data_IF_953245406902
#
_entry.id   IF_953245406902
#
_cell.length_a   1.000
_cell.length_b   1.000
_cell.length_c   1.000
_cell.angle_alpha   90.00
_cell.angle_beta   90.00
_cell.angle_gamma   90.00
#
_symmetry.space_group_name_H-M   'P 1'
#
loop_
_entity.id
_entity.type
_entity.pdbx_description
1 polymer ?
#
# COMPACT_ATOMS: atom_id res chain seq x y z
N UNK A 1 -39.82 49.57 -48.67
CA UNK A 1 -40.61 49.17 -47.46
C UNK A 1 -41.01 48.28 -47.75
N UNK A 2 -40.81 46.67 -47.38
CA UNK A 2 -39.97 45.41 -47.11
C UNK A 2 -40.51 44.57 -47.94
N UNK A 3 -40.48 43.14 -47.82
CA UNK A 3 -39.16 42.64 -48.57
C UNK A 3 -39.77 41.07 -49.12
N UNK A 4 -38.98 41.16 -50.49
CA UNK A 4 -39.39 39.64 -51.02
C UNK A 4 -37.87 39.13 -50.88
N UNK A 5 -37.72 37.33 -50.53
CA UNK A 5 -38.01 36.68 -51.81
C UNK A 5 -37.59 35.28 -51.35
N UNK A 6 -38.51 34.10 -51.30
CA UNK A 6 -37.87 32.51 -51.65
C UNK A 6 -36.96 32.30 -51.78
N UNK A 7 -36.51 30.89 -51.41
CA UNK A 7 -37.59 29.48 -51.71
C UNK A 7 -36.21 28.32 -51.58
N UNK A 8 -36.70 26.87 -51.36
CA UNK A 8 -35.83 26.07 -51.45
C UNK A 8 -34.60 25.37 -52.51
N UNK A 9 -33.60 24.66 -52.42
CA UNK A 9 -33.96 23.46 -52.72
C UNK A 9 -32.47 22.70 -53.16
N UNK A 10 -32.02 21.31 -53.05
CA UNK A 10 -31.53 20.70 -52.68
C UNK A 10 -29.78 20.60 -53.65
N UNK A 11 -28.96 20.38 -53.47
CA UNK A 11 -28.02 18.74 -54.29
C UNK A 11 -27.00 19.50 -54.95
N UNK A 12 -25.56 19.10 -54.95
CA UNK A 12 -24.70 18.38 -55.37
C UNK A 12 -23.46 19.24 -55.56
N UNK A 13 -21.99 18.58 -55.52
CA UNK A 13 -20.61 18.73 -56.10
C UNK A 13 -20.02 19.57 -56.79
N UNK A 14 -18.69 19.76 -55.82
CA UNK A 14 -17.40 20.21 -56.39
C UNK A 14 -16.57 20.54 -55.92
N UNK A 15 -15.30 19.78 -55.33
CA UNK A 15 -14.19 20.15 -55.08
C UNK A 15 -13.72 21.56 -54.36
N UNK A 16 -13.21 21.65 -53.18
CA UNK A 16 -12.37 22.24 -52.24
C UNK A 16 -11.26 21.45 -51.10
N UNK A 17 -10.38 21.61 -51.92
CA UNK A 17 -9.10 21.01 -50.74
C UNK A 17 -8.61 22.02 -49.63
N UNK A 18 -8.69 21.92 -48.08
CA UNK A 18 -7.57 22.31 -47.57
C UNK A 18 -7.99 21.69 -45.94
N UNK A 19 -7.12 20.52 -46.24
CA UNK A 19 -6.29 20.05 -44.89
C UNK A 19 -7.11 19.76 -43.35
N UNK A 20 -7.99 18.74 -43.58
CA UNK A 20 -7.75 17.48 -41.72
C UNK A 20 -6.55 17.32 -41.93
N UNK A 21 -6.00 18.38 -40.23
CA UNK A 21 -5.04 17.59 -39.65
C UNK A 21 -5.63 16.38 -38.91
N UNK A 22 -5.56 15.05 -39.06
CA UNK A 22 -5.73 13.31 -38.58
C UNK A 22 -4.82 13.98 -37.49
N UNK A 23 -4.74 13.85 -35.97
CA UNK A 23 -4.11 13.77 -35.02
C UNK A 23 -3.89 12.30 -34.68
N UNK A 24 -2.67 11.83 -35.36
CA UNK A 24 -2.02 10.82 -35.83
C UNK A 24 -1.81 9.85 -34.55
N UNK A 25 -2.48 8.92 -33.93
CA UNK A 25 -2.98 8.10 -32.66
C UNK A 25 -1.20 7.19 -33.27
N UNK A 26 -0.13 7.55 -32.52
CA UNK A 26 1.06 7.12 -32.65
C UNK A 26 0.26 5.14 -32.80
N UNK A 27 0.57 4.51 -33.90
CA UNK A 27 0.64 3.20 -33.70
C UNK A 27 1.13 2.38 -32.39
N UNK A 28 0.68 1.64 -31.74
CA UNK A 28 0.93 0.96 -30.51
C UNK A 28 2.03 -0.53 -31.20
N UNK A 29 3.22 0.43 -30.78
CA UNK A 29 4.04 -1.12 -31.52
C UNK A 29 3.59 -2.63 -30.98
N UNK A 30 3.55 -3.33 -31.56
CA UNK A 30 3.18 -4.86 -31.62
C UNK A 30 4.82 -5.15 -31.30
N UNK A 31 4.72 -5.63 -29.91
CA UNK A 31 6.06 -5.93 -29.59
C UNK A 31 6.27 -7.38 -29.82
N UNK A 32 7.32 -7.61 -30.64
CA UNK A 32 7.47 -9.17 -31.32
C UNK A 32 8.49 -9.60 -30.19
N UNK A 33 8.56 -11.26 -30.63
CA UNK A 33 9.48 -11.64 -28.82
C UNK A 33 11.14 -11.29 -29.56
N UNK A 34 11.34 -11.17 -30.55
CA UNK A 34 13.01 -10.63 -31.27
C UNK A 34 13.14 -9.34 -30.58
N UNK A 35 12.10 -8.40 -30.62
CA UNK A 35 12.22 -7.06 -29.71
C UNK A 35 12.06 -7.45 -28.43
N UNK A 36 11.78 -7.82 -27.72
CA UNK A 36 11.65 -8.18 -26.24
C UNK A 36 12.57 -8.51 -26.07
N UNK A 37 13.23 -9.89 -26.57
CA UNK A 37 14.63 -10.40 -26.08
C UNK A 37 15.78 -9.23 -26.31
N UNK A 38 16.49 -8.60 -27.38
CA UNK A 38 17.07 -6.85 -27.40
C UNK A 38 16.75 -6.23 -26.03
N UNK A 39 15.56 -6.19 -25.82
CA UNK A 39 15.57 -4.90 -24.87
C UNK A 39 15.86 -5.59 -23.41
N UNK A 40 15.10 -6.81 -22.94
CA UNK A 40 15.58 -7.87 -21.60
C UNK A 40 17.16 -8.08 -21.88
N UNK A 41 18.14 -7.83 -22.36
CA UNK A 41 19.14 -8.35 -22.71
C UNK A 41 20.49 -7.68 -21.55
N UNK A 42 21.20 -8.30 -20.74
CA UNK A 42 22.00 -7.93 -19.35
C UNK A 42 23.18 -7.35 -20.60
N UNK A 43 23.49 -7.78 -21.34
CA UNK A 43 24.93 -6.84 -21.89
C UNK A 43 24.46 -5.57 -22.56
N UNK A 44 23.03 -5.11 -22.74
CA UNK A 44 22.53 -4.25 -23.63
C UNK A 44 22.42 -3.18 -22.37
N UNK A 45 21.96 -3.57 -21.28
CA UNK A 45 21.52 -3.10 -19.79
C UNK A 45 22.79 -2.82 -18.82
N UNK A 46 24.19 -3.51 -19.11
CA UNK A 46 25.21 -2.72 -18.80
C UNK A 46 26.07 -1.89 -18.92
N UNK A 47 25.78 -2.18 -20.79
CA UNK A 47 26.58 -0.65 -21.44
C UNK A 47 25.57 0.37 -21.74
N UNK A 48 24.40 -0.03 -21.09
CA UNK A 48 23.64 1.60 -21.11
C UNK A 48 24.43 2.79 -20.25
N UNK A 49 24.24 4.22 -20.46
CA UNK A 49 24.62 5.29 -19.73
C UNK A 49 23.99 5.64 -18.67
N UNK A 50 24.14 6.26 -17.37
CA UNK A 50 22.91 6.72 -16.39
C UNK A 50 21.89 7.34 -16.96
N UNK A 51 22.92 8.39 -17.63
CA UNK A 51 21.22 9.57 -18.30
C UNK A 51 20.43 8.43 -18.98
N UNK A 52 20.38 7.59 -19.70
CA UNK A 52 19.59 6.55 -20.27
C UNK A 52 19.33 5.13 -19.82
N UNK A 53 19.37 4.85 -18.14
CA UNK A 53 18.81 3.98 -17.41
C UNK A 53 17.63 4.20 -17.32
N UNK A 54 16.93 4.94 -16.65
CA UNK A 54 15.63 4.77 -15.88
C UNK A 54 14.65 5.26 -17.40
N UNK A 55 15.26 5.62 -18.55
CA UNK A 55 14.07 5.60 -19.66
C UNK A 55 14.16 4.07 -19.96
N UNK A 56 15.27 3.47 -20.40
CA UNK A 56 15.24 1.87 -20.65
C UNK A 56 14.82 0.69 -19.54
N UNK A 57 14.65 1.45 -18.08
CA UNK A 57 14.14 0.43 -17.23
C UNK A 57 12.59 0.28 -17.68
N UNK A 58 12.09 1.45 -17.61
CA UNK A 58 10.82 1.77 -18.32
C UNK A 58 10.39 0.86 -19.12
N UNK A 59 11.20 0.67 -20.35
CA UNK A 59 10.74 -0.36 -21.68
C UNK A 59 11.10 -1.54 -21.38
N UNK A 60 11.39 -1.86 -20.00
CA UNK A 60 11.91 -3.66 -19.84
C UNK A 60 10.85 -3.43 -18.76
N UNK A 61 10.56 -2.52 -18.33
CA UNK A 61 9.37 -2.69 -17.42
C UNK A 61 7.55 -2.94 -17.88
N UNK A 62 7.30 -2.22 -18.89
CA UNK A 62 6.62 -1.90 -20.31
C UNK A 62 6.81 -3.25 -20.91
N UNK A 63 7.48 -3.97 -21.46
CA UNK A 63 7.39 -5.75 -21.68
C UNK A 63 7.02 -6.39 -20.82
N UNK A 64 7.69 -6.87 -19.36
CA UNK A 64 7.54 -7.67 -18.65
C UNK A 64 6.19 -7.24 -17.98
N UNK A 65 5.56 -6.05 -17.67
CA UNK A 65 4.28 -5.65 -17.65
C UNK A 65 3.35 -6.41 -18.93
N UNK A 66 3.45 -6.49 -19.97
CA UNK A 66 2.45 -6.86 -21.16
C UNK A 66 3.06 -8.99 -21.23
N UNK A 67 3.87 -9.09 -20.59
CA UNK A 67 4.06 -10.39 -20.83
C UNK A 67 2.82 -11.63 -19.84
N UNK A 68 2.77 -12.47 -20.33
CA UNK A 68 2.01 -13.64 -19.63
C UNK A 68 2.80 -14.70 -19.06
N UNK A 69 2.93 -15.20 -17.82
CA UNK A 69 3.30 -16.95 -17.39
C UNK A 69 3.09 -17.84 -18.24
N UNK A 70 3.74 -18.61 -18.39
CA UNK A 70 5.67 -18.35 -18.01
C UNK A 70 6.05 -17.47 -19.13
N UNK A 71 6.65 -16.76 -18.66
CA UNK A 71 7.98 -16.33 -19.67
C UNK A 71 9.06 -16.11 -18.76
N UNK A 72 10.05 -16.66 -20.48
CA UNK A 72 11.21 -16.52 -19.53
C UNK A 72 12.38 -15.30 -19.95
N UNK A 73 13.09 -15.23 -18.70
CA UNK A 73 13.64 -14.19 -18.81
C UNK A 73 15.35 -14.35 -18.85
N UNK A 74 15.84 -13.77 -19.87
CA UNK A 74 17.44 -14.21 -19.63
C UNK A 74 18.04 -14.37 -18.53
N UNK A 75 19.21 -15.09 -17.74
CA UNK A 75 19.78 -15.13 -16.91
C UNK A 75 20.77 -13.76 -16.35
N UNK A 76 21.32 -13.88 -17.96
CA UNK A 76 22.16 -12.57 -17.87
C UNK A 76 21.28 -11.68 -17.91
N UNK A 77 20.31 -11.07 -18.18
CA UNK A 77 19.67 -9.90 -17.54
C UNK A 77 19.27 -9.45 -15.97
N UNK A 78 18.73 -10.82 -14.92
CA UNK A 78 18.21 -10.72 -14.37
C UNK A 78 19.73 -10.72 -13.37
N UNK A 79 20.92 -11.43 -13.73
CA UNK A 79 22.27 -11.17 -13.26
C UNK A 79 22.61 -9.53 -12.81
N UNK A 80 22.43 -8.73 -14.53
CA UNK A 80 22.72 -7.70 -14.43
C UNK A 80 21.98 -6.41 -13.52
N UNK A 81 20.24 -6.72 -13.27
CA UNK A 81 19.99 -6.39 -12.71
C UNK A 81 19.99 -6.30 -11.49
N UNK A 82 20.40 -7.66 -10.77
CA UNK A 82 21.34 -7.71 -9.51
C UNK A 82 22.31 -6.94 -9.10
N UNK A 83 22.97 -6.16 -9.59
CA UNK A 83 24.05 -5.35 -9.43
C UNK A 83 23.51 -4.21 -8.57
N UNK A 84 24.67 -3.76 -7.78
CA UNK A 84 24.69 -2.17 -7.08
C UNK A 84 24.34 -1.24 -7.89
N UNK A 85 24.51 -1.43 -8.84
CA UNK A 85 24.33 -0.63 -10.15
C UNK A 85 22.58 -0.20 -10.04
N UNK A 86 22.00 -0.94 -9.40
CA UNK A 86 20.41 -0.87 -9.92
C UNK A 86 19.81 -1.24 -8.67
N UNK A 87 20.38 -2.46 -7.68
CA UNK A 87 19.73 -2.26 -6.52
C UNK A 87 20.02 -1.24 -5.31
N UNK A 88 21.22 -0.58 -4.97
CA UNK A 88 21.68 0.04 -5.04
C UNK A 88 22.08 1.85 -5.23
N UNK A 89 21.14 2.17 -6.78
CA UNK A 89 21.50 2.53 -7.21
C UNK A 89 20.85 4.56 -6.55
N UNK A 90 21.70 5.77 -6.24
CA UNK A 90 21.21 7.01 -6.45
C UNK A 90 20.51 7.18 -7.07
N UNK A 91 20.79 7.06 -8.28
CA UNK A 91 19.69 7.64 -8.87
C UNK A 91 17.97 7.90 -9.16
N UNK A 92 17.43 9.04 -9.17
CA UNK A 92 16.14 8.77 -8.71
C UNK A 92 15.26 8.18 -9.87
N UNK A 93 14.32 7.35 -8.79
CA UNK A 93 13.65 5.92 -9.45
C UNK A 93 14.26 4.91 -9.71
N UNK A 94 15.40 4.68 -9.87
CA UNK A 94 15.82 3.34 -10.29
C UNK A 94 15.91 2.25 -9.31
N UNK A 95 15.85 2.39 -8.26
CA UNK A 95 16.08 1.87 -7.91
C UNK A 95 14.31 1.11 -7.32
N UNK A 96 13.28 2.10 -7.22
CA UNK A 96 12.30 2.12 -7.64
C UNK A 96 11.51 0.56 -9.10
N UNK A 97 12.21 1.45 -10.26
CA UNK A 97 11.49 0.17 -11.29
C UNK A 97 12.38 -0.77 -11.20
N UNK A 98 13.49 -0.72 -10.73
CA UNK A 98 14.08 -2.17 -10.49
C UNK A 98 13.39 -3.02 -9.73
N UNK A 99 13.00 -2.95 -8.71
CA UNK A 99 11.55 -3.38 -7.85
C UNK A 99 10.61 -3.43 -8.17
N UNK A 100 10.50 -3.23 -9.32
CA UNK A 100 8.90 -3.51 -10.12
C UNK A 100 9.49 -4.56 -10.80
N UNK A 101 10.56 -4.37 -11.91
CA UNK A 101 11.15 -5.43 -12.96
C UNK A 101 11.52 -6.69 -11.68
N UNK A 102 11.92 -6.84 -10.65
CA UNK A 102 12.07 -7.86 -10.01
C UNK A 102 10.70 -9.02 -9.44
N UNK A 103 9.62 -7.81 -8.79
CA UNK A 103 8.44 -8.04 -8.93
C UNK A 103 7.57 -8.72 -10.11
N UNK A 104 7.78 -8.08 -11.53
CA UNK A 104 7.50 -8.92 -12.62
C UNK A 104 8.08 -10.30 -12.86
N UNK A 105 9.78 -10.19 -12.76
CA UNK A 105 10.29 -11.48 -12.66
C UNK A 105 9.71 -12.77 -11.88
N UNK A 106 9.26 -12.83 -10.63
CA UNK A 106 8.33 -13.25 -10.06
C UNK A 106 7.39 -13.87 -10.11
N UNK A 107 6.45 -12.98 -10.65
CA UNK A 107 5.07 -12.74 -11.32
C UNK A 107 5.08 -13.72 -12.81
N UNK A 108 6.38 -13.89 -13.31
CA UNK A 108 6.13 -14.50 -14.50
C UNK A 108 6.70 -15.64 -14.79
N UNK A 109 7.83 -15.93 -13.32
CA UNK A 109 8.69 -17.47 -13.04
C UNK A 109 7.99 -18.32 -12.64
N UNK A 110 6.35 -17.55 -11.91
CA UNK A 110 5.25 -18.56 -11.31
C UNK A 110 5.00 -19.87 -12.34
N UNK A 111 5.60 -20.63 -12.91
CA UNK A 111 5.11 -22.33 -13.17
C UNK A 111 3.77 -22.28 -11.91
N UNK A 112 2.78 -23.33 -12.58
CA UNK A 112 1.92 -24.00 -11.74
C UNK A 112 2.00 -24.99 -10.85
N UNK A 113 3.05 -25.04 -10.27
CA UNK A 113 3.26 -25.31 -9.14
C UNK A 113 2.35 -25.11 -7.80
N UNK A 114 2.36 -26.05 -7.29
CA UNK A 114 1.55 -25.94 -6.08
C UNK A 114 2.36 -25.64 -4.53
N UNK A 115 1.49 -24.97 -3.69
CA UNK A 115 1.82 -24.72 -2.29
C UNK A 115 3.00 -24.55 -1.94
N UNK A 116 3.76 -24.89 -1.01
CA UNK A 116 4.42 -25.50 -0.74
C UNK A 116 6.15 -25.23 -1.58
N UNK A 117 6.00 -25.78 -2.76
CA UNK A 117 7.44 -25.83 -3.48
C UNK A 117 7.61 -24.44 -4.06
N UNK A 118 6.60 -23.75 -4.38
CA UNK A 118 6.36 -22.53 -4.49
C UNK A 118 7.03 -21.40 -3.90
N UNK A 119 7.31 -21.83 -2.78
CA UNK A 119 8.03 -20.43 -1.16
C UNK A 119 9.13 -20.96 -1.18
N UNK A 120 9.97 -21.42 -2.15
CA UNK A 120 11.07 -22.06 -2.02
C UNK A 120 11.88 -21.66 -3.23
N UNK A 121 11.41 -21.38 -4.38
CA UNK A 121 12.20 -20.97 -5.54
C UNK A 121 12.05 -19.46 -5.90
N UNK A 122 12.97 -19.01 -5.83
CA UNK A 122 13.65 -17.39 -5.91
C UNK A 122 13.97 -17.95 -7.89
N UNK A 123 13.28 -16.77 -8.53
CA UNK A 123 13.56 -16.73 -10.02
C UNK A 123 15.34 -15.64 -10.30
N UNK A 124 15.73 -16.05 -8.82
CA UNK A 124 16.71 -15.07 -9.06
C UNK A 124 17.93 -15.97 -7.80
N UNK A 125 19.49 -15.58 -7.92
CA UNK A 125 19.97 -16.29 -6.67
C UNK A 125 19.54 -15.37 -5.50
N UNK A 126 19.35 -16.40 -4.35
CA UNK A 126 18.96 -16.27 -3.07
C UNK A 126 20.27 -15.38 -2.02
N UNK A 127 21.64 -15.69 -2.83
CA UNK A 127 22.19 -14.79 -1.94
C UNK A 127 22.06 -13.22 -1.99
N UNK A 128 21.30 -12.41 -3.19
CA UNK A 128 21.22 -11.15 -3.19
C UNK A 128 19.67 -11.31 -2.53
N UNK A 129 19.14 -12.04 -1.58
CA UNK A 129 17.63 -11.90 -1.21
C UNK A 129 17.56 -10.58 -0.40
N UNK A 130 18.66 -10.07 0.81
CA UNK A 130 18.70 -9.29 1.14
C UNK A 130 18.99 -7.60 0.66
N UNK A 131 20.00 -7.97 -0.67
CA UNK A 131 19.99 -6.60 -1.28
C UNK A 131 18.64 -6.22 -2.29
N UNK A 132 17.84 -7.14 -2.65
CA UNK A 132 16.41 -7.12 -2.91
C UNK A 132 15.46 -6.60 -2.54
N UNK A 133 15.66 -7.07 -0.82
CA UNK A 133 15.00 -6.64 0.05
C UNK A 133 14.89 -4.94 0.60
N UNK A 134 16.08 -4.43 0.51
CA UNK A 134 16.44 -3.35 0.72
C UNK A 134 16.08 -1.79 -0.55
N UNK A 135 16.26 -3.04 -1.83
CA UNK A 135 15.71 -2.21 -2.72
C UNK A 135 14.50 -2.22 -2.70
N UNK A 136 13.39 -2.82 -2.59
CA UNK A 136 11.85 -2.76 -2.47
C UNK A 136 11.76 -1.97 -1.26
N UNK A 137 12.45 -1.78 0.07
CA UNK A 137 11.78 -1.19 1.06
C UNK A 137 12.23 0.55 1.26
N UNK A 138 12.67 0.38 0.46
CA UNK A 138 14.10 1.83 -0.08
C UNK A 138 13.18 2.85 0.00
N UNK A 139 12.37 2.51 -1.23
CA UNK A 139 10.93 4.09 -1.47
C UNK A 139 10.09 4.25 -0.59
N UNK A 140 9.68 2.75 0.38
CA UNK A 140 9.20 3.12 1.45
C UNK A 140 9.52 3.74 2.75
N UNK A 141 11.01 3.82 2.87
CA UNK A 141 11.75 4.49 4.20
C UNK A 141 11.89 5.94 3.75
N UNK A 142 11.78 6.60 2.61
CA UNK A 142 11.29 7.51 2.02
C UNK A 142 10.26 8.49 1.98
N UNK A 143 9.31 7.32 1.84
CA UNK A 143 8.10 7.52 2.24
C UNK A 143 7.70 7.92 4.14
N UNK A 144 8.01 6.76 4.61
CA UNK A 144 8.55 7.28 6.06
C UNK A 144 9.71 8.45 6.80
N UNK A 145 9.83 8.91 6.13
CA UNK A 145 10.54 10.08 6.56
C UNK A 145 10.44 11.51 6.13
N UNK A 146 8.90 11.01 5.14
CA UNK A 146 8.15 12.40 5.14
C UNK A 146 8.97 13.11 3.64
N UNK A 147 10.26 12.35 3.12
CA UNK A 147 10.54 12.98 1.91
C UNK A 147 10.02 12.73 0.61
N UNK A 148 9.03 11.64 0.37
CA UNK A 148 8.28 11.31 -0.66
C UNK A 148 6.41 11.06 -0.27
N UNK A 149 5.49 11.35 -0.87
CA UNK A 149 4.66 10.78 -0.75
C UNK A 149 4.28 9.48 -0.76
N UNK A 150 3.33 8.48 -0.07
CA UNK A 150 2.96 7.13 -0.02
C UNK A 150 3.07 6.84 -2.05
N UNK A 151 1.98 7.56 -2.59
CA UNK A 151 1.41 7.63 -3.74
C UNK A 151 2.65 7.62 -5.18
N UNK A 152 4.15 8.41 -4.51
CA UNK A 152 5.26 7.93 -5.78
C UNK A 152 5.65 6.55 -5.71
N UNK A 153 4.84 5.54 -4.75
CA UNK A 153 5.46 3.88 -4.56
C UNK A 153 4.17 3.40 -5.53
N UNK A 154 3.50 4.06 -6.04
CA UNK A 154 2.01 3.30 -6.37
C UNK A 154 2.49 1.64 -7.62
N UNK A 155 3.24 2.26 -8.91
CA UNK A 155 3.56 1.31 -9.67
C UNK A 155 3.91 0.33 -8.80
N UNK A 156 4.87 0.60 -7.72
CA UNK A 156 5.81 -0.48 -6.72
C UNK A 156 4.86 -1.46 -5.91
N UNK A 157 3.98 -0.54 -5.47
CA UNK A 157 2.82 -1.23 -4.73
C UNK A 157 2.04 -2.89 -5.64
N UNK A 158 1.29 -1.75 -6.77
CA UNK A 158 0.69 -2.20 -7.78
C UNK A 158 1.82 -4.16 -8.05
N UNK A 159 2.78 -3.70 -8.22
CA UNK A 159 3.87 -4.86 -8.67
C UNK A 159 4.38 -6.01 -7.78
N UNK A 160 4.48 -5.12 -6.95
CA UNK A 160 4.67 -6.26 -5.57
C UNK A 160 3.88 -7.04 -5.05
N UNK A 161 2.48 -6.03 -5.15
CA UNK A 161 1.39 -7.16 -4.31
C UNK A 161 0.37 -8.23 -5.51
N UNK A 162 1.04 -7.84 -7.24
CA UNK A 162 0.89 -8.96 -7.77
C UNK A 162 1.81 -10.35 -7.79
N UNK A 163 2.79 -9.90 -7.12
CA UNK A 163 4.08 -11.09 -7.60
C UNK A 163 4.08 -11.84 -6.37
N UNK A 164 3.76 -11.23 -5.30
CA UNK A 164 3.29 -11.56 -3.94
C UNK A 164 5.57 -11.59 -3.44
N UNK A 165 5.77 -10.97 -3.96
CA UNK A 165 7.31 -11.08 -3.94
C UNK A 165 7.79 -11.25 -2.53
N UNK A 166 7.37 -10.06 -1.62
CA UNK A 166 7.59 -9.93 -0.41
C UNK A 166 7.30 -11.86 0.61
N UNK A 167 6.44 -12.30 -0.36
CA UNK A 167 6.08 -13.71 0.92
C UNK A 167 7.42 -14.97 -0.13
N UNK A 168 8.00 -14.53 -0.84
CA UNK A 168 8.79 -15.46 -1.42
C UNK A 168 10.41 -15.32 -1.22
N UNK A 169 10.56 -13.57 -0.82
CA UNK A 169 11.85 -12.98 -0.57
C UNK A 169 12.21 -13.61 0.46
N UNK A 170 11.54 -12.91 1.63
CA UNK A 170 11.76 -12.65 3.23
C UNK A 170 12.30 -14.15 3.61
N UNK A 171 11.58 -15.06 2.95
CA UNK A 171 12.17 -16.65 3.59
C UNK A 171 13.91 -16.83 3.21
N UNK A 172 14.54 -16.12 2.67
CA UNK A 172 15.79 -16.15 1.88
C UNK A 172 16.40 -15.29 2.49
N UNK A 173 16.00 -14.40 3.30
CA UNK A 173 16.79 -12.66 3.43
C UNK A 173 17.86 -13.33 4.94
N UNK A 174 18.98 -13.80 5.49
CA UNK A 174 20.13 -14.06 6.24
C UNK A 174 19.88 -12.66 6.83
N UNK A 175 19.66 -11.40 7.20
CA UNK A 175 20.18 -10.42 7.77
C UNK A 175 18.48 -10.04 8.68
N UNK A 176 18.14 -9.68 9.53
CA UNK A 176 16.97 -9.34 10.53
C UNK A 176 15.96 -8.06 9.41
N UNK A 177 14.82 -8.58 9.11
CA UNK A 177 14.23 -8.78 8.62
C UNK A 177 13.51 -7.05 9.21
N UNK A 178 12.91 -7.18 10.28
CA UNK A 178 11.95 -6.37 11.10
C UNK A 178 11.86 -4.87 10.37
N UNK A 179 13.65 -4.61 11.21
CA UNK A 179 13.82 -2.97 10.99
C UNK A 179 13.76 -2.19 9.16
N UNK A 180 13.80 -3.24 8.55
CA UNK A 180 14.02 -2.83 7.05
C UNK A 180 12.86 -2.83 6.43
N UNK A 181 11.85 -3.24 7.46
CA UNK A 181 10.32 -3.58 7.17
C UNK A 181 9.15 -2.39 7.99
N UNK A 182 9.94 -1.84 8.92
CA UNK A 182 9.05 -1.15 9.76
C UNK A 182 8.56 0.18 8.86
N UNK A 183 9.39 0.50 7.76
CA UNK A 183 8.91 1.13 7.19
C UNK A 183 7.84 1.61 6.30
N UNK A 184 7.44 -0.10 5.74
CA UNK A 184 6.33 -0.05 4.80
C UNK A 184 5.19 -0.03 5.55
N UNK A 185 5.58 -0.25 6.95
CA UNK A 185 3.97 -0.41 7.65
C UNK A 185 3.80 1.25 8.04
N UNK A 186 5.09 1.91 8.67
CA UNK A 186 4.71 3.67 8.33
C UNK A 186 4.63 4.19 7.36
N UNK A 187 4.35 3.59 5.97
CA UNK A 187 3.95 4.29 5.19
C UNK A 187 2.97 4.05 5.26
N UNK A 188 1.75 3.30 5.90
CA UNK A 188 0.09 3.55 5.89
C UNK A 188 -0.26 4.77 6.74
N UNK A 189 0.45 5.43 7.70
CA UNK A 189 -0.12 6.47 7.96
C UNK A 189 0.04 7.99 6.42
N UNK A 190 0.78 7.89 5.54
CA UNK A 190 0.82 8.17 4.67
C UNK A 190 -0.12 8.12 3.59
N UNK A 191 -1.19 6.96 3.64
CA UNK A 191 -1.92 7.04 2.82
C UNK A 191 -2.92 8.14 2.52
N UNK A 192 -2.83 8.90 3.18
CA UNK A 192 -4.06 9.85 3.72
C UNK A 192 -2.85 11.30 2.90
N UNK A 193 -3.61 12.33 2.27
CA UNK A 193 -2.53 13.22 2.14
C UNK A 193 -2.29 14.02 3.36
N UNK A 194 -2.94 13.86 4.24
CA UNK A 194 -3.42 15.07 5.54
C UNK A 194 -1.83 14.42 6.58
N UNK A 195 -0.76 14.12 6.58
CA UNK A 195 0.17 13.78 7.32
C UNK A 195 1.79 14.44 6.85
N UNK A 196 1.79 15.34 5.58
CA UNK A 196 2.86 16.13 5.63
C UNK A 196 3.19 16.94 6.93
N UNK A 197 3.95 17.05 7.16
CA UNK A 197 4.52 18.21 8.42
C UNK A 197 5.59 18.56 7.77
N UNK A 198 6.09 18.93 6.32
CA UNK A 198 6.88 20.04 5.81
C UNK A 198 5.98 21.14 5.15
N UNK A 199 6.49 22.24 5.95
CA UNK A 199 6.20 23.59 5.63
C UNK A 199 5.85 24.01 4.53
N UNK A 200 4.65 24.09 4.14
CA UNK A 200 3.99 25.35 3.20
C UNK A 200 3.28 24.57 1.85
N UNK A 201 2.28 23.42 2.25
CA UNK A 201 1.50 23.06 1.04
C UNK A 201 0.32 22.95 1.13
N UNK A 202 -0.47 23.15 0.70
CA UNK A 202 -2.05 22.59 0.78
C UNK A 202 -2.18 21.21 0.89
N UNK A 203 -2.82 20.52 1.40
CA UNK A 203 -3.26 18.88 1.25
C UNK A 203 -3.52 18.63 -0.13
N UNK A 204 -2.82 18.17 -1.77
CA UNK A 204 -3.89 18.46 -2.56
C UNK A 204 -4.25 17.02 -2.24
N UNK A 205 -5.02 17.30 -3.12
CA UNK A 205 -5.92 15.68 -3.28
C UNK A 205 -4.94 14.71 -4.45
N UNK A 206 -4.14 14.92 -5.06
CA UNK A 206 -2.91 14.75 -5.98
C UNK A 206 -2.03 13.62 -5.08
N UNK A 207 -2.12 13.63 -3.75
CA UNK A 207 -0.99 12.56 -3.17
C UNK A 207 -1.62 11.55 -2.66
N UNK A 208 -2.98 11.66 -2.93
CA UNK A 208 -3.55 10.56 -1.50
C UNK A 208 -4.00 9.25 -3.18
N UNK A 209 -3.38 7.84 -2.00
CA UNK A 209 -3.63 6.85 -2.91
C UNK A 209 -4.72 6.30 -3.47
N UNK A 210 -5.19 5.87 -4.22
CA UNK A 210 -6.47 5.29 -4.56
C UNK A 210 -7.53 3.75 -3.81
N UNK A 211 -8.27 3.65 -3.56
CA UNK A 211 -8.66 2.21 -2.52
C UNK A 211 -7.75 1.20 -3.24
N UNK A 212 -8.09 1.18 -4.78
CA UNK A 212 -6.90 0.19 -4.94
C UNK A 212 -5.36 -0.34 -4.85
N UNK A 213 -4.95 1.08 -4.58
CA UNK A 213 -3.29 1.13 -4.41
C UNK A 213 -3.85 0.97 -2.84
N UNK A 214 -4.69 1.23 -2.10
CA UNK A 214 -4.81 0.73 -0.38
C UNK A 214 -4.74 -0.82 -0.47
N UNK A 215 -5.85 -1.29 -1.29
CA UNK A 215 -5.92 -2.80 -1.05
C UNK A 215 -4.77 -3.40 -1.77
N UNK A 216 -4.18 -3.09 -2.78
CA UNK A 216 -3.07 -3.36 -3.21
C UNK A 216 -1.59 -3.35 -1.71
N UNK A 217 -1.82 -2.30 -1.07
CA UNK A 217 -0.64 -2.34 -0.01
C UNK A 217 -1.04 -3.31 1.24
N UNK A 218 -2.27 -3.44 1.23
CA UNK A 218 -3.10 -4.26 2.48
C UNK A 218 -2.34 -5.85 2.20
N UNK A 219 -1.97 -6.31 0.69
CA UNK A 219 -1.96 -7.62 0.18
C UNK A 219 -0.34 -7.80 0.58
N UNK A 220 0.48 -6.74 0.51
CA UNK A 220 2.23 -6.76 0.89
C UNK A 220 2.50 -6.60 2.50
N UNK A 221 1.64 -5.91 3.08
CA UNK A 221 1.71 -6.33 4.11
C UNK A 221 0.94 -7.75 5.06
N UNK A 222 0.01 -8.05 4.34
CA UNK A 222 -0.34 -9.87 4.37
C UNK A 222 0.86 -10.64 4.17
N UNK A 223 1.90 -10.35 2.61
CA UNK A 223 3.00 -11.36 2.62
C UNK A 223 3.64 -11.23 3.22
N UNK A 224 4.18 -9.97 4.08
CA UNK A 224 5.55 -9.38 4.95
C UNK A 224 4.93 -10.75 6.21
N UNK A 225 3.82 -10.47 7.11
CA UNK A 225 3.05 -10.86 8.19
C UNK A 225 3.08 -12.63 7.75
N UNK A 226 2.65 -13.15 6.97
CA UNK A 226 3.07 -14.70 6.22
C UNK A 226 4.52 -15.02 6.36
N UNK A 227 5.34 -14.26 5.65
CA UNK A 227 6.46 -14.85 6.14
C UNK A 227 7.44 -14.00 7.07
N UNK A 228 7.23 -13.46 7.88
CA UNK A 228 7.88 -13.16 9.04
C UNK A 228 7.00 -13.67 10.59
N UNK A 229 5.88 -14.50 10.20
CA UNK A 229 5.25 -14.88 11.05
C UNK A 229 5.12 -14.16 12.71
N UNK A 230 5.46 -12.91 12.55
CA UNK A 230 5.41 -11.93 13.95
C UNK A 230 5.46 -10.79 13.36
N UNK A 231 4.67 -9.88 13.83
CA UNK A 231 4.52 -8.34 14.05
C UNK A 231 4.94 -7.35 15.72
N UNK A 232 6.31 -6.58 14.96
CA UNK A 232 6.61 -5.89 16.45
C UNK A 232 5.65 -4.60 16.51
N UNK A 233 5.97 -4.01 18.14
CA UNK A 233 5.70 -2.99 18.37
C UNK A 233 5.58 -1.69 17.45
N UNK A 234 6.57 -1.52 16.43
CA UNK A 234 6.62 -0.64 16.01
C UNK A 234 5.90 -0.42 14.50
N UNK A 235 5.86 -1.64 14.15
CA UNK A 235 4.74 -2.05 12.95
C UNK A 235 3.43 -1.94 13.29
N UNK A 236 2.94 -2.20 14.57
CA UNK A 236 1.92 -2.64 14.62
C UNK A 236 1.18 -1.13 15.25
N UNK A 237 1.84 -0.16 15.46
CA UNK A 237 1.44 1.15 16.18
C UNK A 237 0.96 2.37 15.20
N UNK A 238 1.63 2.09 13.83
CA UNK A 238 0.65 2.60 12.83
C UNK A 238 -0.21 2.29 12.54
N UNK A 239 -0.85 1.11 12.18
CA UNK A 239 -1.70 0.24 11.60
C UNK A 239 -2.88 0.63 12.81
N UNK A 240 -2.73 0.51 14.66
CA UNK A 240 -3.58 0.90 15.39
C UNK A 240 -3.92 2.50 15.26
N UNK A 241 -3.31 3.11 14.75
CA UNK A 241 -3.20 4.48 15.08
C UNK A 241 -4.72 4.94 14.26
N UNK A 242 -4.38 4.12 12.80
CA UNK A 242 -5.07 4.16 11.62
C UNK A 242 -6.93 3.98 12.00
N UNK A 243 -6.64 3.04 12.87
CA UNK A 243 -8.15 2.26 12.55
C UNK A 243 -8.52 3.23 14.09
N UNK A 244 -7.76 3.50 15.11
CA UNK A 244 -8.35 4.32 16.23
C UNK A 244 -8.90 5.87 15.39
N UNK A 245 -8.33 6.19 14.51
CA UNK A 245 -8.45 7.66 14.25
C UNK A 245 -9.83 7.33 13.14
N UNK A 246 -9.89 5.95 12.33
CA UNK A 246 -11.22 6.12 11.64
C UNK A 246 -12.74 5.47 12.75
N UNK A 247 -12.03 5.20 13.98
CA UNK A 247 -13.43 4.59 15.10
C UNK A 247 -14.43 5.45 15.18
N UNK A 248 -16.00 5.16 14.76
CA UNK A 248 -16.96 6.41 14.71
C UNK A 248 -17.69 6.41 15.75
N UNK A 249 -17.59 5.89 17.18
CA UNK A 249 -17.24 5.81 18.22
C UNK A 249 -16.61 7.39 18.74
N UNK A 250 -15.10 6.98 18.42
CA UNK A 250 -14.33 8.25 18.99
C UNK A 250 -14.37 9.45 18.49
N UNK A 251 -14.75 9.63 16.71
CA UNK A 251 -15.40 10.53 15.98
C UNK A 251 -16.18 11.42 16.72
N UNK A 252 -17.43 10.32 16.71
CA UNK A 252 -18.85 10.95 17.65
C UNK A 252 -18.29 11.44 19.21
N UNK A 253 -17.27 11.36 20.09
CA UNK A 253 -16.73 11.77 20.89
C UNK A 253 -16.35 13.03 21.35
N UNK A 254 -15.05 13.11 19.80
CA UNK A 254 -14.57 14.39 19.40
C UNK A 254 -15.43 15.38 19.46
N UNK A 255 -15.97 14.90 18.45
CA UNK A 255 -17.55 16.17 17.95
C UNK A 255 -18.42 16.43 19.23
N UNK A 256 -19.20 15.38 20.01
CA UNK A 256 -19.08 16.16 21.42
C UNK A 256 -18.60 17.19 22.03
N UNK A 257 -17.17 16.79 22.44
CA UNK A 257 -16.43 17.59 23.23
C UNK A 257 -16.20 18.79 22.84
N UNK A 258 -16.18 18.91 21.52
CA UNK A 258 -15.95 20.22 20.28
C UNK A 258 -16.88 21.17 20.44
N UNK A 259 -18.49 20.52 20.55
CA UNK A 259 -19.25 21.11 20.57
C UNK A 259 -19.72 21.83 21.75
N UNK A 260 -19.35 21.23 23.21
CA UNK A 260 -19.41 21.40 24.59
C UNK A 260 -18.63 22.60 24.63
N UNK A 261 -17.27 23.02 23.96
CA UNK A 261 -16.34 24.09 23.96
C UNK A 261 -16.91 25.42 23.03
N UNK A 262 -17.71 25.15 22.49
CA UNK A 262 -18.10 26.22 20.81
C UNK A 262 -19.67 26.40 21.64
N UNK A 263 -20.04 27.37 22.67
CA UNK A 263 -21.64 27.52 22.96
C UNK A 263 -21.68 28.56 21.72
N UNK A 264 -22.13 28.04 20.67
CA UNK A 264 -23.09 28.22 19.85
C UNK A 264 -23.94 27.65 19.06
N UNK A 265 -25.56 27.64 19.49
CA UNK A 265 -26.28 26.76 18.72
C UNK A 265 -26.16 26.51 17.64
N UNK A 266 -25.96 25.15 17.28
CA UNK A 266 -26.23 24.40 15.80
C UNK A 266 -26.67 23.44 16.17
N UNK A 267 -27.76 23.03 15.55
CA UNK A 267 -29.11 21.64 15.77
C UNK A 267 -28.22 20.46 15.15
N UNK A 268 -28.43 19.57 15.84
CA UNK A 268 -27.77 18.01 15.39
C UNK A 268 -28.29 17.36 13.97
N UNK A 269 -27.92 18.26 12.55
CA UNK A 269 -27.90 17.06 11.51
C UNK A 269 -26.81 15.84 11.73
N UNK A 270 -27.84 14.90 12.72
CA UNK A 270 -27.46 13.08 12.74
C UNK A 270 -26.58 12.24 11.63
N UNK A 271 -27.22 13.24 10.11
CA UNK A 271 -26.90 12.12 9.04
C UNK A 271 -25.74 12.77 8.41
N UNK A 272 -24.76 13.65 8.90
CA UNK A 272 -23.54 13.77 7.82
C UNK A 272 -22.38 13.27 7.77
N UNK A 273 -22.31 12.20 9.44
CA UNK A 273 -20.91 11.42 9.48
C UNK A 273 -21.43 10.05 8.54
N UNK A 274 -22.17 9.97 8.21
CA UNK A 274 -22.67 8.56 7.54
C UNK A 274 -21.81 8.52 5.90
N UNK A 275 -21.25 8.98 5.23
CA UNK A 275 -20.69 9.73 4.46
C UNK A 275 -19.33 10.11 4.07
N UNK A 276 -18.18 9.62 5.32
CA UNK A 276 -16.99 10.34 4.98
C UNK A 276 -16.48 9.08 4.12
N UNK A 277 -16.03 8.95 3.21
CA UNK A 277 -15.45 7.68 2.68
C UNK A 277 -14.05 7.49 3.41
N UNK A 278 -13.84 6.47 3.97
CA UNK A 278 -13.21 5.51 5.15
C UNK A 278 -11.98 6.08 4.35
N UNK A 279 -10.40 6.67 5.28
CA UNK A 279 -9.13 6.75 4.98
C UNK A 279 -8.45 6.02 4.57
N UNK A 280 -7.95 5.85 3.32
CA UNK A 280 -7.24 5.03 2.89
C UNK A 280 -6.25 3.92 3.23
N UNK A 281 -5.67 4.52 4.84
CA UNK A 281 -4.73 3.85 5.79
C UNK A 281 -5.63 3.19 6.52
N UNK A 282 -6.90 3.52 6.74
CA UNK A 282 -7.98 3.33 7.95
C UNK A 282 -8.19 1.30 6.99
N UNK A 283 -8.35 1.49 5.79
CA UNK A 283 -8.85 0.54 4.61
C UNK A 283 -7.31 -0.55 5.10
N UNK A 284 -6.06 -0.34 4.54
CA UNK A 284 -5.11 -0.99 4.82
C UNK A 284 -5.26 -1.50 5.98
N UNK A 285 -5.02 -0.89 7.14
CA UNK A 285 -4.96 -1.25 8.13
C UNK A 285 -6.23 -2.53 9.12
N UNK A 286 -7.64 -2.22 8.18
CA UNK A 286 -8.58 -3.24 8.37
C UNK A 286 -8.52 -4.42 7.83
N UNK A 287 -8.00 -4.42 6.68
CA UNK A 287 -7.66 -5.41 5.98
C UNK A 287 -6.19 -6.23 6.84
N UNK A 288 -5.46 -5.68 7.06
CA UNK A 288 -4.70 -6.42 7.71
C UNK A 288 -4.88 -7.15 9.26
N UNK A 289 -5.71 -6.18 9.85
CA UNK A 289 -6.10 -7.21 10.94
C UNK A 289 -7.44 -7.86 11.03
N UNK A 290 -7.95 -8.05 9.79
CA UNK A 290 -8.99 -9.05 9.75
C UNK A 290 -7.78 -10.44 8.96
N UNK A 291 -6.97 -9.99 8.33
CA UNK A 291 -6.39 -11.61 7.54
C UNK A 291 -5.23 -12.14 8.10
N UNK A 292 -4.61 -11.50 9.16
CA UNK A 292 -3.99 -11.88 9.85
C UNK A 292 -3.89 -11.82 11.35
N UNK A 293 -5.33 -12.07 11.97
CA UNK A 293 -5.53 -12.81 13.42
C UNK A 293 -4.63 -12.74 14.60
N UNK A 294 -4.24 -14.18 13.52
CA UNK A 294 -3.48 -14.82 14.51
C UNK A 294 -1.93 -14.44 14.87
N UNK A 295 -1.71 -13.78 13.85
CA UNK A 295 -0.50 -13.27 14.03
C UNK A 295 -0.70 -11.91 14.90
N UNK A 296 -1.48 -11.26 14.78
CA UNK A 296 -1.71 -10.08 15.63
C UNK A 296 -2.42 -10.16 17.19
N UNK A 297 -3.26 -10.83 17.10
CA UNK A 297 -3.66 -11.00 18.55
C UNK A 297 -3.21 -10.46 19.59
N UNK A 298 -1.81 -11.64 19.62
CA UNK A 298 -1.06 -11.78 20.83
C UNK A 298 -0.27 -10.59 21.43
N UNK A 299 -0.25 -9.82 20.01
CA UNK A 299 0.65 -8.32 19.80
C UNK A 299 -0.07 -7.31 20.23
N UNK A 300 -1.61 -7.07 19.85
CA UNK A 300 -2.02 -6.17 20.04
C UNK A 300 -2.58 -6.42 22.19
N UNK A 301 -2.61 -7.28 22.27
CA UNK A 301 -2.85 -7.89 23.92
C UNK A 301 -1.29 -7.07 24.64
N UNK A 302 -0.54 -7.75 23.75
CA UNK A 302 1.03 -7.32 24.40
C UNK A 302 1.55 -5.52 24.36
N UNK A 303 0.91 -5.20 23.04
CA UNK A 303 0.82 -3.71 23.17
C UNK A 303 0.01 -2.88 23.99
N UNK A 304 -1.15 -3.28 24.29
CA UNK A 304 -2.21 -2.97 25.10
C UNK A 304 -1.72 -2.42 26.53
N UNK A 305 -1.10 -4.13 26.97
CA UNK A 305 -0.42 -4.25 28.25
C UNK A 305 0.40 -3.13 28.36
N UNK A 306 1.47 -3.71 28.02
CA UNK A 306 2.20 -2.54 27.77
C UNK A 306 2.43 -0.76 27.78
N UNK A 307 1.56 -0.53 27.38
CA UNK A 307 0.47 0.87 27.42
C UNK A 307 0.08 1.22 29.02
N UNK A 308 -0.48 0.01 29.04
CA UNK A 308 -1.35 0.22 30.46
C UNK A 308 -0.95 0.43 31.54
N UNK A 309 0.74 -0.34 31.93
CA UNK A 309 1.76 -0.80 32.88
C UNK A 309 2.06 0.81 32.58
N UNK A 310 2.98 1.20 31.29
CA UNK A 310 3.47 2.75 31.61
C UNK A 310 3.00 3.64 32.08
N UNK A 311 1.60 3.74 31.40
CA UNK A 311 0.78 4.55 31.93
C UNK A 311 0.57 5.25 33.67
N UNK A 312 0.12 3.79 33.99
CA UNK A 312 0.42 2.93 35.29
C UNK A 312 1.47 3.94 36.62
N UNK A 313 2.47 3.24 35.79
CA UNK A 313 4.00 3.60 36.29
C UNK A 313 3.91 5.02 36.59
N UNK A 314 3.39 5.72 35.75
CA UNK A 314 3.42 7.60 35.42
C UNK A 314 2.84 7.87 36.35
N UNK A 315 1.71 7.59 36.38
CA UNK A 315 0.76 8.09 37.23
C UNK A 315 1.26 7.58 38.75
N UNK A 316 1.89 6.29 38.96
CA UNK A 316 2.36 6.01 40.92
C UNK A 316 3.25 7.23 40.79
N UNK A 317 4.25 7.07 39.76
CA UNK A 317 5.70 7.51 40.18
C UNK A 317 5.24 9.47 40.61
N UNK A 318 4.16 9.56 40.09
CA UNK A 318 3.83 11.31 40.01
C UNK A 318 2.99 11.36 41.30
N UNK A 319 2.64 10.09 42.24
CA UNK A 319 1.93 10.82 42.81
C UNK A 319 2.93 10.59 44.40
N UNK A 320 3.48 9.71 44.12
CA UNK A 320 4.66 9.35 45.31
C UNK A 320 5.98 10.88 45.32
N UNK A 321 6.19 11.41 44.29
CA UNK A 321 7.01 12.62 44.45
C UNK A 321 6.06 13.89 44.40
N UNK A 322 4.93 14.19 44.28
CA UNK A 322 3.68 15.11 45.06
C UNK A 322 3.76 16.48 44.34
N UNK A 323 4.39 16.35 42.96
CA UNK A 323 3.83 17.60 42.35
C UNK A 323 4.46 17.24 40.74
N UNK A 324 4.07 16.40 40.19
CA UNK A 324 4.50 15.83 38.69
C UNK A 324 3.15 15.85 38.18
N UNK A 325 2.54 16.56 38.20
CA UNK A 325 0.56 17.03 37.47
C UNK A 325 0.92 16.70 36.46
N UNK A 326 2.16 16.87 35.10
CA UNK A 326 2.34 16.96 34.04
C UNK A 326 2.93 15.39 33.85
N UNK A 327 3.02 14.73 34.57
CA UNK A 327 3.88 13.23 34.66
C UNK A 327 2.27 12.46 34.57
N UNK A 328 1.63 13.06 35.98
CA UNK A 328 0.38 12.22 35.82
C UNK A 328 -0.54 12.40 35.00
N UNK A 329 -0.60 13.46 34.10
CA UNK A 329 -1.51 13.75 32.76
C UNK A 329 -0.79 12.80 31.89
N UNK A 330 0.38 12.77 31.51
CA UNK A 330 0.93 11.87 30.98
C UNK A 330 0.54 10.56 30.68
N UNK A 331 0.67 9.53 31.75
CA UNK A 331 0.09 8.54 32.08
C UNK A 331 -1.48 8.13 32.05
N UNK A 332 -1.97 9.36 32.56
CA UNK A 332 -3.78 9.10 31.96
C UNK A 332 -3.86 8.82 30.80
N UNK A 333 -3.19 10.06 30.00
CA UNK A 333 -2.90 10.15 28.36
C UNK A 333 -2.61 8.58 27.88
N UNK A 334 -1.62 7.98 28.33
CA UNK A 334 -1.14 6.51 27.90
C UNK A 334 -2.21 5.73 28.18
N UNK A 335 -3.15 5.09 29.42
CA UNK A 335 -3.93 4.64 30.02
C UNK A 335 -5.66 4.77 28.86
N UNK A 336 -5.42 6.21 28.62
CA UNK A 336 -6.73 6.91 27.88
C UNK A 336 -6.37 6.24 26.12
N UNK A 337 -5.23 6.15 25.74
CA UNK A 337 -5.08 5.61 24.32
C UNK A 337 -4.95 4.47 23.95
N UNK A 338 -4.88 3.65 24.97
CA UNK A 338 -5.08 1.84 25.36
C UNK A 338 -6.52 2.01 24.82
N UNK A 339 -7.54 2.60 26.20
CA UNK A 339 -8.97 2.39 25.93
C UNK A 339 -9.50 2.43 24.26
N UNK A 340 -8.90 3.68 24.14
CA UNK A 340 -9.04 4.63 22.20
C UNK A 340 -8.84 3.06 21.46
N UNK A 341 -7.84 2.39 21.63
CA UNK A 341 -7.24 1.34 20.76
C UNK A 341 -8.18 -0.09 20.71
N UNK A 342 -8.74 -0.22 21.97
CA UNK A 342 -9.87 -1.65 22.11
C UNK A 342 -11.00 -0.94 21.72
N UNK A 343 -11.28 0.73 22.47
CA UNK A 343 -13.00 0.59 21.29
C UNK A 343 -12.83 0.55 19.88
N UNK A 344 -11.82 0.74 19.10
CA UNK A 344 -11.61 1.27 17.98
C UNK A 344 -11.60 -0.64 17.14
N UNK A 345 -10.86 -1.60 17.87
CA UNK A 345 -10.77 -2.96 17.79
C UNK A 345 -11.60 -3.82 17.73
N UNK A 346 -13.14 -3.21 18.85
CA UNK A 346 -14.07 -4.04 19.03
C UNK A 346 -15.04 -3.54 17.62
N UNK A 347 -15.11 -2.10 17.50
CA UNK A 347 -15.71 -1.85 16.30
C UNK A 347 -15.40 -2.35 14.98
N UNK A 348 -14.18 -2.71 14.76
CA UNK A 348 -13.54 -3.53 13.57
C UNK A 348 -14.29 -4.93 13.58
N UNK A 349 -14.82 -5.45 14.87
CA UNK A 349 -14.76 -7.02 14.36
C UNK A 349 -16.89 -6.90 14.63
N UNK A 350 -17.34 -6.05 15.37
CA UNK A 350 -18.71 -5.79 14.85
C UNK A 350 -19.24 -5.42 13.59
N UNK A 351 -18.25 -4.82 12.90
CA UNK A 351 -19.00 -4.26 11.31
C UNK A 351 -18.63 -5.47 10.19
N UNK A 352 -17.74 -6.45 10.80
CA UNK A 352 -18.08 -7.65 9.76
C UNK A 352 -18.95 -8.89 9.64
N UNK A 353 -19.86 -8.62 10.93
CA UNK A 353 -20.84 -9.53 10.98
C UNK A 353 -22.04 -9.48 9.79
N UNK A 354 -22.10 -7.83 9.31
CA UNK A 354 -23.37 -7.54 7.96
C UNK A 354 -22.86 -8.45 6.54
N UNK A 355 -21.46 -8.30 6.06
CA UNK A 355 -20.61 -8.80 5.11
C UNK A 355 -20.32 -10.50 5.23
N UNK A 356 -20.52 -11.04 6.44
CA UNK A 356 -20.03 -12.47 6.65
C UNK A 356 -21.89 -13.07 6.90
N UNK A 357 -23.14 -12.56 6.88
CA UNK A 357 -23.53 -13.08 6.76
C UNK A 357 -24.23 -13.68 5.51
N UNK A 358 -23.45 -13.68 4.57
CA UNK A 358 -24.20 -13.94 3.60
C UNK A 358 -23.28 -15.09 2.85
N UNK A 359 -22.07 -15.14 3.71
CA UNK A 359 -20.75 -16.34 3.47
C UNK A 359 -21.20 -17.32 4.53
N UNK A 360 -21.79 -16.97 5.69
CA UNK A 360 -21.39 -18.08 6.80
C UNK A 360 -23.06 -19.38 6.49
N UNK A 361 -23.85 -18.90 5.66
CA UNK A 361 -25.14 -19.97 5.49
C UNK A 361 -24.71 -21.27 4.62
N UNK A 362 -23.43 -20.85 3.81
CA UNK A 362 -22.97 -22.25 2.92
C UNK A 362 -21.98 -23.16 3.98
N UNK A 363 -20.97 -22.51 4.84
CA UNK A 363 -19.89 -23.32 5.57
C UNK A 363 -20.67 -23.69 6.84
N UNK A 364 -21.28 -23.43 7.46
CA UNK A 364 -22.15 -24.07 8.92
C UNK A 364 -22.83 -25.01 8.51
N UNK A 365 -23.48 -24.95 6.71
CA UNK A 365 -24.20 -26.48 6.61
C UNK A 365 -23.38 -27.74 6.03
N UNK A 366 -22.27 -27.88 5.88
CA UNK A 366 -21.22 -28.75 5.52
C UNK A 366 -20.28 -29.55 6.87
N UNK A 367 -20.56 -28.54 7.89
CA UNK A 367 -19.82 -28.70 9.51
C UNK A 367 -20.72 -29.72 10.45
N UNK A 368 -21.73 -29.15 10.00
CA UNK A 368 -23.13 -29.91 10.96
C UNK A 368 -23.23 -31.28 10.46
N UNK A 369 -23.19 -31.56 9.09
CA UNK A 369 -23.18 -32.88 8.08
C UNK A 369 -22.35 -33.70 8.63
N UNK A 370 -20.94 -33.45 8.91
CA UNK A 370 -19.97 -34.55 9.32
C UNK A 370 -19.84 -34.96 10.89
N UNK A 371 -20.79 -34.09 11.40
CA UNK A 371 -20.93 -34.24 13.17
C UNK A 371 -21.90 -35.12 13.57
N UNK A 372 -22.32 -35.64 12.44
CA UNK A 372 -23.93 -36.23 12.21
C UNK A 372 -24.09 -37.73 12.17
N UNK A 373 -22.31 -38.11 11.71
CA UNK A 373 -22.00 -40.09 11.15
C UNK A 373 -20.75 -40.01 12.12
#
# INVERSE_FOLDING_TARGET
MPSTSTRRERSNLGKGSTGSESASKRPRREVTSENSNAILSGTVLHNKADALLLPWLFECHRVLRAATPPFAVSAGFIKELLSPRYLKSSLNGVQQLTGCLLSDIVRLSSDHASGEERANMLPFDANYADDVLSCLTSPFGQVARGEAPLKTCEQLIERASVSHIFGYLIPHCRQPVQERLTCVFVGVQQAAAGAFTGNEAPATSDNTITIVTAAEMGRILIDILNATRSITSDELAPLLKEITAASPTLLRRAEANRKTGNTVDSNPLANVARKKTRAPGAVIAARVFLEKLDVIHPAIASYVVEMVEQGVGEVAAAEVTGDDVEKKRHGLRGVGRAMECLVALMELHVDLVANLSQGFSHTWSMKLRISAY
#
